data_IF_514740146704
#
_entry.id   IF_514740146704
#
_cell.length_a   1.000
_cell.length_b   1.000
_cell.length_c   1.000
_cell.angle_alpha   90.00
_cell.angle_beta   90.00
_cell.angle_gamma   90.00
#
_symmetry.space_group_name_H-M   'P 1'
#
loop_
_entity.id
_entity.type
_entity.pdbx_description
1 polymer ?
#
# COMPACT_ATOMS: atom_id res chain seq x y z
N UNK A 1 40.03 -1.90 56.44
CA UNK A 1 39.04 -2.51 55.85
C UNK A 1 38.18 -1.09 55.55
N UNK A 2 37.97 -1.41 54.61
CA UNK A 2 36.75 -0.14 54.05
C UNK A 2 37.06 1.27 53.58
N UNK A 3 37.41 1.20 52.19
CA UNK A 3 37.51 2.46 51.26
C UNK A 3 37.57 1.73 49.63
N UNK A 4 38.70 0.56 49.36
CA UNK A 4 38.21 0.72 47.88
C UNK A 4 37.21 -0.05 47.41
N UNK A 5 36.41 -0.81 48.52
CA UNK A 5 34.83 -1.64 48.16
C UNK A 5 33.89 -0.89 47.76
N UNK A 6 33.59 0.72 47.25
CA UNK A 6 32.35 1.41 47.84
C UNK A 6 32.78 1.93 46.39
N UNK A 7 33.71 1.94 45.52
CA UNK A 7 34.14 2.75 44.33
C UNK A 7 33.70 1.64 43.20
N UNK A 8 34.49 0.54 43.37
CA UNK A 8 34.03 -0.13 42.16
C UNK A 8 32.20 -0.77 41.79
N UNK A 9 31.54 -0.63 42.92
CA UNK A 9 30.08 0.01 42.59
C UNK A 9 29.18 0.73 42.00
N UNK A 10 29.91 2.05 42.33
CA UNK A 10 29.24 3.48 41.90
C UNK A 10 29.64 3.24 40.08
N UNK A 11 30.65 3.03 39.95
CA UNK A 11 31.11 3.30 38.68
C UNK A 11 30.11 1.83 37.48
N UNK A 12 29.90 0.52 38.31
CA UNK A 12 28.83 0.06 37.66
C UNK A 12 27.28 -0.04 37.44
N UNK A 13 26.70 0.94 38.07
CA UNK A 13 25.61 1.24 38.19
C UNK A 13 25.51 2.71 37.54
N UNK A 14 25.92 3.59 36.87
CA UNK A 14 26.44 4.11 35.98
C UNK A 14 26.53 4.00 34.53
N UNK A 15 26.68 2.94 33.64
CA UNK A 15 26.73 2.77 32.71
C UNK A 15 25.78 1.23 32.17
N UNK A 16 24.86 0.72 33.18
CA UNK A 16 23.44 0.07 32.60
C UNK A 16 22.17 0.80 32.39
N UNK A 17 22.90 2.14 32.44
CA UNK A 17 21.70 3.28 32.06
C UNK A 17 21.53 4.14 30.61
N UNK A 18 22.44 3.54 29.92
CA UNK A 18 22.31 3.98 28.34
C UNK A 18 21.84 2.80 27.27
N UNK A 19 20.84 1.90 28.21
CA UNK A 19 20.59 0.56 27.16
C UNK A 19 18.92 0.57 27.36
N UNK A 20 18.23 1.70 27.91
CA UNK A 20 17.32 1.46 27.84
C UNK A 20 16.45 3.01 27.49
N UNK A 21 17.09 3.35 26.53
CA UNK A 21 15.76 4.44 25.40
C UNK A 21 16.47 3.62 23.94
N UNK A 22 15.16 2.48 23.99
CA UNK A 22 15.18 2.39 22.91
C UNK A 22 13.53 2.77 22.92
N UNK A 23 13.93 4.17 22.39
CA UNK A 23 12.05 4.65 22.78
C UNK A 23 11.49 3.99 21.25
N UNK A 24 10.41 3.47 21.46
CA UNK A 24 9.86 2.49 20.42
C UNK A 24 9.59 3.64 19.73
N UNK A 25 10.25 3.64 18.38
CA UNK A 25 9.60 4.71 16.83
C UNK A 25 7.94 3.85 17.21
N UNK A 26 7.10 4.70 17.73
CA UNK A 26 5.80 4.45 17.19
C UNK A 26 5.42 4.19 16.14
N UNK A 27 5.58 3.82 15.20
CA UNK A 27 5.68 3.62 13.86
C UNK A 27 4.15 4.57 13.19
N UNK A 28 4.06 5.56 13.02
CA UNK A 28 2.84 6.57 12.78
C UNK A 28 1.85 5.84 11.81
N UNK A 29 1.76 4.33 11.98
CA UNK A 29 0.79 3.42 11.68
C UNK A 29 -0.03 3.09 12.08
N UNK A 30 -1.16 3.78 12.28
CA UNK A 30 -2.29 3.35 13.35
C UNK A 30 -2.76 1.88 13.17
N UNK A 31 -3.77 1.87 14.53
CA UNK A 31 -4.20 0.06 14.17
C UNK A 31 -4.49 -0.21 12.54
N UNK A 32 -4.56 -1.78 12.72
CA UNK A 32 -4.51 -2.17 11.08
C UNK A 32 -5.73 -3.60 11.59
N UNK A 33 -6.22 -3.80 11.01
CA UNK A 33 -7.28 -5.59 10.74
C UNK A 33 -6.99 -5.55 9.60
N UNK A 34 -7.00 -6.89 9.41
CA UNK A 34 -7.54 -7.91 8.34
C UNK A 34 -8.25 -7.76 7.79
N UNK A 35 -8.66 -7.25 6.87
CA UNK A 35 -10.18 -7.54 5.76
C UNK A 35 -10.28 -8.27 5.32
N UNK A 36 -11.37 -9.31 4.32
CA UNK A 36 -11.51 -10.36 4.19
C UNK A 36 -12.49 -10.10 3.26
N UNK A 37 -12.23 -10.55 1.56
CA UNK A 37 -12.85 -9.86 0.53
C UNK A 37 -13.56 -11.23 -0.39
N UNK A 38 -14.28 -11.61 -0.34
CA UNK A 38 -14.52 -13.27 -1.35
C UNK A 38 -14.52 -12.55 -2.41
N UNK A 39 -13.75 -13.38 -3.49
CA UNK A 39 -13.20 -13.34 -4.59
C UNK A 39 -14.47 -14.21 -5.79
N UNK A 40 -15.59 -14.27 -6.24
CA UNK A 40 -16.23 -15.52 -6.82
C UNK A 40 -15.26 -16.05 -7.50
N UNK A 41 -15.32 -17.41 -7.27
CA UNK A 41 -14.13 -18.69 -7.76
C UNK A 41 -12.59 -18.57 -7.55
N UNK A 42 -12.56 -17.37 -7.15
CA UNK A 42 -10.69 -17.46 -6.66
C UNK A 42 -10.61 -16.70 -5.60
N UNK A 43 -11.34 -17.91 -4.43
CA UNK A 43 -10.83 -17.65 -3.17
C UNK A 43 -11.35 -15.93 -2.24
N UNK A 44 -10.80 -15.41 -1.25
CA UNK A 44 -10.37 -14.82 -0.44
C UNK A 44 -9.48 -13.74 -1.21
N UNK A 45 -9.36 -12.43 -0.93
CA UNK A 45 -8.48 -11.42 -0.73
C UNK A 45 -8.29 -11.26 0.30
N UNK A 46 -7.24 -11.07 1.35
CA UNK A 46 -6.79 -10.82 2.44
C UNK A 46 -6.10 -9.24 1.98
N UNK A 47 -6.16 -8.48 3.07
CA UNK A 47 -5.93 -7.46 2.81
C UNK A 47 -5.76 -6.39 4.65
N UNK A 48 -4.50 -6.53 5.00
CA UNK A 48 -4.35 -5.71 6.61
C UNK A 48 -4.50 -3.56 6.30
N UNK A 49 -5.42 -3.39 6.80
CA UNK A 49 -5.66 -2.29 6.58
C UNK A 49 -6.27 -1.34 7.68
N UNK A 50 -5.25 -0.41 7.65
CA UNK A 50 -5.99 0.49 8.60
C UNK A 50 -7.44 0.61 9.36
N UNK A 51 -7.29 0.69 10.83
CA UNK A 51 -8.82 0.33 11.28
C UNK A 51 -9.86 1.53 11.20
N UNK A 52 -9.54 2.89 11.40
CA UNK A 52 -9.94 3.96 10.76
C UNK A 52 -10.70 4.19 9.08
N UNK A 53 -9.90 2.95 8.04
CA UNK A 53 -10.90 3.68 6.85
C UNK A 53 -12.04 2.59 6.88
N UNK A 54 -12.49 4.10 5.83
CA UNK A 54 -13.54 2.87 5.61
C UNK A 54 -13.65 2.26 4.08
N UNK A 55 -14.30 1.41 3.84
CA UNK A 55 -14.51 0.66 2.85
C UNK A 55 -15.65 0.09 1.90
N UNK A 56 -16.08 -0.03 0.89
CA UNK A 56 -16.63 -0.32 0.53
C UNK A 56 -16.78 -1.08 -1.06
N UNK A 57 -17.01 -2.34 -1.53
CA UNK A 57 -16.82 -3.56 -2.36
C UNK A 57 -17.98 -2.67 -3.66
N UNK A 58 -17.55 -1.95 -4.45
CA UNK A 58 -18.14 -1.65 -5.81
C UNK A 58 -18.03 -2.76 -7.08
N UNK A 59 -19.54 -3.43 -7.49
CA UNK A 59 -19.69 -3.89 -8.74
C UNK A 59 -20.71 -3.68 -9.46
N UNK A 60 -20.28 -3.69 -10.96
CA UNK A 60 -20.98 -3.44 -11.86
C UNK A 60 -22.20 -4.45 -12.16
N UNK A 61 -21.99 -5.25 -12.04
CA UNK A 61 -22.32 -7.05 -12.09
C UNK A 61 -21.84 -7.83 -11.71
N UNK A 62 -22.80 -9.25 -11.07
CA UNK A 62 -22.55 -10.05 -10.37
C UNK A 62 -21.13 -10.92 -10.58
N UNK A 63 -20.65 -11.12 -11.86
CA UNK A 63 -19.77 -11.95 -11.87
C UNK A 63 -18.23 -10.97 -13.10
N UNK A 64 -18.71 -9.53 -12.35
CA UNK A 64 -16.95 -8.59 -12.78
C UNK A 64 -16.51 -8.48 -12.07
N UNK A 65 -15.28 -8.46 -12.32
CA UNK A 65 -14.09 -7.63 -11.26
C UNK A 65 -14.33 -6.71 -10.02
N UNK A 66 -14.43 -6.61 -8.90
CA UNK A 66 -15.13 -5.92 -7.80
C UNK A 66 -13.53 -4.33 -7.72
N UNK A 67 -13.99 -3.50 -7.75
CA UNK A 67 -13.61 -2.31 -7.23
C UNK A 67 -13.81 -2.01 -5.46
N UNK A 68 -12.58 -2.52 -4.81
CA UNK A 68 -12.50 -1.88 -3.57
C UNK A 68 -11.94 -0.53 -3.13
N UNK A 69 -13.13 0.33 -2.66
CA UNK A 69 -12.75 1.33 -2.44
C UNK A 69 -12.32 1.49 -1.23
N UNK A 70 -11.54 2.35 -0.58
CA UNK A 70 -11.07 2.94 0.72
C UNK A 70 -11.20 4.77 0.84
N UNK A 71 -11.84 4.90 2.20
CA UNK A 71 -11.51 6.64 2.06
C UNK A 71 -11.28 6.87 3.57
N UNK A 72 -10.90 8.08 3.90
CA UNK A 72 -10.25 8.04 5.60
C UNK A 72 -11.98 8.19 6.46
N UNK A 73 -11.54 8.09 7.69
CA UNK A 73 -13.17 7.84 8.62
C UNK A 73 -13.63 9.31 8.30
N UNK A 74 -13.19 10.48 8.02
CA UNK A 74 -13.66 12.09 8.06
C UNK A 74 -12.93 12.51 6.49
N UNK A 75 -13.83 13.51 6.08
CA UNK A 75 -13.28 14.63 5.27
C UNK A 75 -12.65 13.53 3.66
N UNK A 76 -12.23 14.33 3.22
CA UNK A 76 -11.75 13.94 1.61
C UNK A 76 -10.52 14.05 1.21
N UNK A 77 -9.50 13.45 2.52
CA UNK A 77 -7.92 13.54 1.93
C UNK A 77 -7.63 12.63 1.18
N UNK A 78 -8.14 11.58 0.86
CA UNK A 78 -7.55 10.39 0.13
C UNK A 78 -8.39 9.64 -0.14
N UNK A 79 -8.55 9.32 -1.53
CA UNK A 79 -9.63 7.69 -1.86
C UNK A 79 -8.45 6.71 -2.58
N UNK A 80 -8.75 5.40 -1.80
CA UNK A 80 -7.99 4.47 -2.85
C UNK A 80 -8.61 3.40 -3.66
N UNK A 81 -8.38 3.50 -4.44
CA UNK A 81 -8.97 2.12 -4.96
C UNK A 81 -8.59 0.64 -5.58
N UNK A 82 -9.34 -0.27 -5.37
CA UNK A 82 -8.00 -1.49 -5.78
C UNK A 82 -8.91 -1.92 -6.68
N UNK A 83 -8.87 -2.19 -7.66
CA UNK A 83 -9.64 -3.43 -8.86
C UNK A 83 -9.05 -4.61 -8.74
N UNK A 84 -9.71 -5.52 -8.37
CA UNK A 84 -9.18 -6.82 -8.16
C UNK A 84 -9.41 -7.39 -9.54
N UNK A 85 -8.62 -7.79 -10.79
CA UNK A 85 -8.87 -8.37 -11.95
C UNK A 85 -7.93 -10.30 -11.97
N UNK A 86 -8.46 -10.93 -12.75
CA UNK A 86 -8.10 -12.25 -13.03
C UNK A 86 -8.20 -12.49 -14.51
N UNK A 87 -7.19 -13.40 -14.79
CA UNK A 87 -7.01 -14.06 -16.22
C UNK A 87 -8.12 -15.38 -16.31
N UNK A 88 -7.95 -15.60 -18.16
CA UNK A 88 -9.50 -16.35 -18.12
C UNK A 88 -8.90 -17.30 -17.61
N UNK A 89 -9.49 -18.69 -17.45
CA UNK A 89 -9.10 -19.93 -17.06
C UNK A 89 -7.62 -20.65 -17.83
N UNK A 90 -7.02 -21.02 -17.55
CA UNK A 90 -5.44 -21.53 -18.13
C UNK A 90 -4.20 -19.85 -18.41
N UNK A 91 -4.53 -18.77 -18.03
CA UNK A 91 -3.79 -17.59 -18.12
C UNK A 91 -3.08 -17.78 -16.48
N UNK A 92 -2.57 -18.15 -16.89
CA UNK A 92 -1.48 -18.87 -15.53
C UNK A 92 -0.63 -17.45 -15.38
N UNK A 93 -0.15 -16.76 -16.43
CA UNK A 93 0.88 -15.48 -16.81
C UNK A 93 0.01 -14.10 -16.25
N UNK A 94 -1.52 -14.11 -16.39
CA UNK A 94 -1.71 -13.18 -16.08
C UNK A 94 -1.39 -12.11 -15.49
N UNK A 95 -1.12 -12.25 -14.42
CA UNK A 95 -0.31 -11.61 -12.63
C UNK A 95 0.91 -11.28 -13.04
N UNK A 96 2.09 -12.23 -14.32
CA UNK A 96 3.34 -11.89 -14.34
C UNK A 96 4.36 -10.95 -14.21
N UNK A 97 5.46 -10.87 -13.42
CA UNK A 97 6.16 -9.64 -13.42
C UNK A 97 6.01 -8.46 -14.21
N UNK A 98 6.45 -8.90 -15.64
CA UNK A 98 6.65 -8.31 -16.82
C UNK A 98 5.29 -7.76 -17.39
N UNK A 99 4.46 -8.66 -17.34
CA UNK A 99 2.59 -7.82 -17.66
C UNK A 99 2.56 -6.88 -16.31
N UNK A 100 2.34 -7.03 -15.44
CA UNK A 100 2.15 -6.58 -14.49
C UNK A 100 3.55 -4.39 -14.51
N UNK A 101 4.86 -5.06 -14.89
CA UNK A 101 5.51 -3.68 -15.47
C UNK A 101 5.29 -3.29 -17.13
N UNK A 102 5.12 -3.86 -17.64
CA UNK A 102 4.17 -3.45 -19.31
C UNK A 102 3.05 -2.56 -19.04
N UNK A 103 1.73 -3.39 -18.32
CA UNK A 103 1.01 -2.59 -17.86
C UNK A 103 0.65 -1.02 -17.00
N UNK A 104 1.81 -1.10 -16.12
CA UNK A 104 1.91 0.05 -15.45
C UNK A 104 2.87 1.24 -16.30
N UNK A 105 3.90 0.59 -16.82
CA UNK A 105 4.54 1.71 -18.09
C UNK A 105 3.67 2.20 -18.84
N UNK A 106 2.47 1.16 -19.80
CA UNK A 106 1.62 1.79 -20.63
C UNK A 106 0.89 3.01 -19.83
N UNK A 107 0.25 2.21 -19.21
CA UNK A 107 -0.70 3.06 -17.93
C UNK A 107 -0.18 4.42 -17.38
N UNK A 108 0.82 5.10 -17.03
CA UNK A 108 1.66 5.86 -17.01
C UNK A 108 1.62 6.73 -18.02
N UNK A 109 2.53 6.29 -19.51
CA UNK A 109 2.47 6.99 -20.54
C UNK A 109 1.33 7.33 -21.41
N UNK A 110 0.31 6.59 -20.90
CA UNK A 110 -1.04 7.64 -21.09
C UNK A 110 -1.44 8.56 -20.43
N UNK A 111 -0.99 8.59 -19.29
CA UNK A 111 -1.67 9.87 -18.03
C UNK A 111 -0.34 10.84 -18.13
N UNK A 112 1.17 10.81 -18.88
CA UNK A 112 1.81 11.43 -18.88
C UNK A 112 1.32 12.96 -19.57
N UNK A 113 0.69 13.45 -20.65
CA UNK A 113 0.08 14.57 -20.84
C UNK A 113 -0.77 15.20 -19.95
N UNK A 114 -1.18 14.63 -19.10
CA UNK A 114 -2.06 15.67 -17.99
C UNK A 114 -1.43 15.59 -16.51
N UNK A 115 -0.19 15.11 -16.58
CA UNK A 115 0.75 15.60 -15.15
C UNK A 115 1.64 16.75 -15.56
N UNK A 116 2.27 16.51 -14.32
CA UNK A 116 3.65 18.01 -14.13
C UNK A 116 4.56 17.89 -14.38
N UNK A 117 5.23 16.35 -14.61
CA UNK A 117 6.22 15.55 -14.54
C UNK A 117 6.60 15.31 -16.45
N UNK A 118 7.73 15.58 -16.56
CA UNK A 118 8.13 15.35 -18.05
C UNK A 118 8.54 13.91 -17.85
N UNK A 119 8.01 13.37 -17.41
CA UNK A 119 8.61 11.22 -17.56
C UNK A 119 7.73 10.77 -16.01
N UNK A 120 7.49 9.32 -16.56
CA UNK A 120 7.08 8.47 -15.40
C UNK A 120 8.14 7.72 -14.98
N UNK A 121 8.17 7.86 -13.63
CA UNK A 121 9.37 6.89 -13.20
C UNK A 121 8.56 5.90 -12.39
N UNK A 122 9.06 4.30 -12.76
CA UNK A 122 8.41 3.13 -12.25
C UNK A 122 9.27 2.98 -11.03
N UNK A 123 8.36 2.46 -10.18
CA UNK A 123 9.33 2.53 -8.66
C UNK A 123 8.26 0.75 -8.22
N UNK A 124 9.47 0.00 -7.71
CA UNK A 124 9.00 -1.44 -7.28
C UNK A 124 7.93 -1.60 -6.11
N UNK A 125 7.16 -2.47 -5.98
CA UNK A 125 6.46 -2.60 -4.59
C UNK A 125 7.20 -4.36 -4.67
N UNK A 126 7.72 -4.76 -3.11
CA UNK A 126 8.30 -5.86 -2.63
C UNK A 126 6.98 -6.51 -1.73
N UNK A 127 6.26 -7.43 -1.88
CA UNK A 127 5.89 -8.18 -0.96
C UNK A 127 6.86 -9.27 -0.46
N UNK A 128 6.35 -10.51 -0.06
CA UNK A 128 6.85 -11.65 0.65
C UNK A 128 7.23 -12.76 -0.57
N UNK A 129 6.24 -12.68 -1.12
CA UNK A 129 5.76 -13.82 -2.46
C UNK A 129 5.26 -13.17 -3.58
N UNK A 130 5.20 -11.68 -3.88
CA UNK A 130 4.83 -11.01 -4.86
C UNK A 130 5.34 -9.31 -5.13
N UNK A 131 5.59 -9.02 -6.15
CA UNK A 131 6.10 -7.89 -6.73
C UNK A 131 4.92 -7.08 -7.74
N UNK A 132 5.35 -5.93 -7.55
CA UNK A 132 4.55 -5.18 -8.50
C UNK A 132 5.10 -3.53 -8.68
N UNK A 133 4.38 -3.08 -9.66
CA UNK A 133 5.49 -1.47 -9.79
C UNK A 133 4.06 -0.17 -9.46
N UNK A 134 5.11 0.93 -9.54
CA UNK A 134 3.91 1.41 -9.60
C UNK A 134 4.39 3.28 -10.24
N UNK A 135 3.91 4.31 -10.08
CA UNK A 135 4.41 5.42 -10.50
C UNK A 135 3.60 6.65 -9.73
N UNK A 136 4.33 7.75 -9.43
CA UNK A 136 3.26 8.79 -8.10
C UNK A 136 3.55 10.22 -9.34
N UNK A 137 2.34 10.97 -9.51
CA UNK A 137 2.47 11.80 -10.46
C UNK A 137 1.74 13.04 -9.67
N UNK A 138 1.75 14.05 -10.61
CA UNK A 138 0.95 15.13 -9.94
C UNK A 138 -0.19 15.91 -11.18
N UNK A 139 -1.44 16.18 -10.85
CA UNK A 139 -2.15 16.57 -11.61
C UNK A 139 -1.58 18.65 -12.22
N UNK A 140 -1.58 18.79 -13.32
CA UNK A 140 -1.00 19.93 -13.67
C UNK A 140 -1.91 21.21 -13.82
N UNK A 141 -3.18 20.37 -14.04
CA UNK A 141 -4.16 21.51 -13.96
C UNK A 141 -5.74 20.61 -13.03
N UNK A 142 -5.81 20.62 -11.98
CA UNK A 142 -6.66 19.97 -11.13
C UNK A 142 -8.00 21.48 -11.39
N UNK A 143 -9.23 20.32 -11.05
CA UNK A 143 -10.33 21.36 -10.90
C UNK A 143 -10.44 22.00 -9.34
N UNK A 144 -11.21 22.78 -9.34
CA UNK A 144 -11.30 22.91 -7.63
C UNK A 144 -11.91 21.60 -6.98
N UNK A 145 -11.57 21.52 -5.95
CA UNK A 145 -12.17 20.20 -5.56
C UNK A 145 -11.42 18.96 -5.11
N UNK A 146 -10.69 18.82 -6.84
CA UNK A 146 -10.31 17.47 -7.13
C UNK A 146 -8.88 17.23 -6.27
N UNK A 147 -8.39 15.93 -6.98
CA UNK A 147 -6.94 15.77 -5.79
C UNK A 147 -6.35 16.23 -6.95
N UNK A 148 -5.08 16.41 -6.63
CA UNK A 148 -3.85 17.10 -7.10
C UNK A 148 -2.95 16.07 -6.86
N UNK A 149 -2.99 15.04 -6.85
CA UNK A 149 -1.77 13.96 -6.26
C UNK A 149 -2.39 12.53 -6.38
N UNK A 150 -1.83 11.77 -7.32
CA UNK A 150 -1.79 10.52 -7.43
C UNK A 150 -0.89 9.54 -7.52
N UNK A 151 -1.17 8.27 -7.13
CA UNK A 151 0.08 7.18 -6.95
C UNK A 151 -0.85 6.07 -8.26
N UNK A 152 -0.60 5.17 -9.28
CA UNK A 152 -1.20 4.37 -9.46
C UNK A 152 0.01 3.13 -9.73
N UNK A 153 -0.53 1.68 -9.88
CA UNK A 153 0.30 0.86 -10.29
C UNK A 153 -0.63 -0.40 -10.06
N UNK A 154 0.23 -1.53 -10.72
CA UNK A 154 -0.30 -2.88 -10.22
C UNK A 154 0.71 -3.56 -9.41
N UNK A 155 -0.17 -5.17 -8.86
CA UNK A 155 0.63 -5.95 -8.36
C UNK A 155 0.25 -7.54 -7.99
N UNK A 156 0.90 -8.31 -8.66
CA UNK A 156 0.15 -10.00 -8.62
C UNK A 156 -0.25 -10.58 -7.14
N UNK A 157 -0.99 -10.81 -6.85
CA UNK A 157 -0.93 -11.74 -5.04
C UNK A 157 -1.77 -13.23 -5.74
N UNK A 158 -1.48 -14.00 -5.36
CA UNK A 158 -1.93 -15.44 -5.74
C UNK A 158 -2.07 -15.37 -7.61
N UNK A 159 -3.32 -15.55 -8.03
CA UNK A 159 -3.68 -15.84 -9.33
C UNK A 159 -4.67 -14.32 -9.49
N UNK A 160 -4.36 -13.61 -8.54
CA UNK A 160 -5.21 -11.91 -8.69
C UNK A 160 -4.25 -10.54 -9.52
N UNK A 161 -4.39 -9.93 -9.99
CA UNK A 161 -3.91 -8.89 -10.43
C UNK A 161 -4.83 -7.57 -9.56
N UNK A 162 -3.99 -7.03 -9.06
CA UNK A 162 -4.15 -5.63 -8.00
C UNK A 162 -3.99 -4.87 -8.84
N UNK A 163 -4.94 -4.30 -9.79
CA UNK A 163 -4.89 -2.48 -10.41
C UNK A 163 -4.81 -1.70 -9.09
N UNK A 164 -4.18 -0.58 -8.76
CA UNK A 164 -4.72 0.27 -7.66
C UNK A 164 -4.55 1.56 -8.17
N UNK A 165 -5.49 3.07 -7.58
CA UNK A 165 -5.10 3.96 -7.68
C UNK A 165 -5.31 4.69 -6.35
N UNK A 166 -4.47 5.52 -5.65
CA UNK A 166 -4.65 6.31 -4.96
C UNK A 166 -4.27 7.99 -4.86
N UNK A 167 -5.56 8.73 -5.21
CA UNK A 167 -5.73 9.85 -5.01
C UNK A 167 -5.81 10.35 -3.55
N UNK A 168 -4.96 11.42 -3.83
CA UNK A 168 -4.36 12.58 -2.26
C UNK A 168 -4.35 13.85 -2.56
N UNK A 169 -4.54 14.92 -1.65
CA UNK A 169 -4.52 16.08 -1.33
C UNK A 169 -2.89 16.90 -1.26
N UNK A 170 -1.90 15.49 -0.63
CA UNK A 170 -0.70 16.35 0.09
C UNK A 170 0.41 15.25 -0.71
N UNK A 171 1.52 15.65 -0.92
CA UNK A 171 2.19 15.10 -1.43
C UNK A 171 2.92 13.98 -0.84
N UNK A 172 3.00 14.08 0.36
CA UNK A 172 3.80 13.21 1.17
C UNK A 172 2.95 12.74 2.13
N UNK A 173 1.87 11.92 1.68
CA UNK A 173 0.68 11.49 2.22
C UNK A 173 1.12 9.92 2.87
N UNK A 174 0.75 9.98 4.07
CA UNK A 174 0.05 9.06 5.00
C UNK A 174 -0.28 7.47 3.99
N UNK A 175 -1.33 8.29 3.46
CA UNK A 175 -2.25 7.04 2.87
C UNK A 175 -1.81 6.61 1.46
N UNK A 176 -0.67 7.02 0.90
CA UNK A 176 0.26 6.57 0.24
C UNK A 176 1.05 5.43 0.81
N UNK A 177 1.75 5.52 1.71
CA UNK A 177 2.32 4.40 2.52
C UNK A 177 1.48 3.73 3.13
N UNK A 178 0.58 3.67 3.58
CA UNK A 178 -0.62 2.89 3.91
C UNK A 178 -0.69 2.47 2.81
N UNK A 179 -1.49 2.46 1.76
CA UNK A 179 -2.05 1.42 0.95
C UNK A 179 -0.80 0.78 -0.46
N UNK A 180 0.28 0.86 0.01
CA UNK A 180 1.74 0.61 -0.46
C UNK A 180 1.93 -0.65 0.94
N UNK A 181 1.75 -0.29 1.74
CA UNK A 181 1.43 -1.29 3.00
C UNK A 181 0.63 -1.95 3.00
N UNK A 182 -0.02 -1.79 2.66
CA UNK A 182 -1.79 -3.15 2.32
C UNK A 182 -1.20 -4.16 1.13
N UNK A 183 -0.82 -3.57 -0.21
CA UNK A 183 -0.50 -4.07 -0.77
C UNK A 183 0.61 -4.83 -0.78
N UNK A 184 1.70 -4.55 -0.04
CA UNK A 184 3.09 -5.46 -0.08
C UNK A 184 2.31 -6.47 1.04
N UNK A 185 1.40 -6.30 2.04
CA UNK A 185 1.21 -7.35 3.01
C UNK A 185 0.00 -8.04 2.39
N UNK A 186 -0.79 -8.31 1.29
CA UNK A 186 -2.09 -8.34 0.60
C UNK A 186 -1.50 -10.59 0.26
N UNK A 187 -2.64 -10.82 0.29
CA UNK A 187 -2.78 -12.57 0.57
C UNK A 187 -4.02 -12.72 -0.35
N UNK A 188 -3.83 -14.05 -1.11
CA UNK A 188 -4.87 -14.47 -1.71
C UNK A 188 -4.99 -16.25 -0.76
N UNK A 189 -6.13 -16.71 -0.30
CA UNK A 189 -6.31 -17.55 0.67
C UNK A 189 -7.80 -18.50 -0.16
N UNK A 190 -7.70 -19.96 0.02
CA UNK A 190 -8.96 -20.79 -0.53
C UNK A 190 -9.18 -20.88 -2.10
N UNK A 191 -7.91 -21.40 -2.80
CA UNK A 191 -7.76 -21.70 -3.89
C UNK A 191 -7.67 -23.18 -4.01
#
# INVERSE_FOLDING_TARGET
MNMTRKLVKLVFVMTLLVTLLIASIDSAAGPKAIRKYPIPEHGTLELNVPTLWKDEAHKTRENMPPTLIFNPAKGNDFQVMISVLWGKTGDQDFNGQEKVRTFVEKDGQKLLPNTAEGKIVLQEIKGVTHSGYYYSVTDKAPNPGEYRYMTRGAIGVGNLFLNFTVLHRVRDSQAVRDALSILREAKQSGK
#
